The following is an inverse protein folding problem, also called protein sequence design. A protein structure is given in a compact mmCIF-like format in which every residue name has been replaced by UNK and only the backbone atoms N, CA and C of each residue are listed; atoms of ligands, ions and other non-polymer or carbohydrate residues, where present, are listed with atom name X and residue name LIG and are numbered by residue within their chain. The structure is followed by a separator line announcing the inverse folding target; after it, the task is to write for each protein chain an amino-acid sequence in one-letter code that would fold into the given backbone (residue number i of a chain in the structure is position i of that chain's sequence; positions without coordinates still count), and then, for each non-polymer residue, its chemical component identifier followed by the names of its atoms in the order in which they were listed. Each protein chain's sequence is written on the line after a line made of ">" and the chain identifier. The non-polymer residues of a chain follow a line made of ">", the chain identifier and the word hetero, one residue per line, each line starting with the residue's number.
data_IF_089635783235
#
_entry.id   IF_089635783235
#
_cell.length_a   1.000
_cell.length_b   1.000
_cell.length_c   1.000
_cell.angle_alpha   90.00
_cell.angle_beta   90.00
_cell.angle_gamma   90.00
#
_symmetry.space_group_name_H-M   'P 1'
#
loop_
_entity.id
_entity.type
_entity.pdbx_description
1 polymer ?
#
# COMPACT_ATOMS: atom_id res chain seq x y z
N UNK A 1 6.74 -15.21 1.41
CA UNK A 1 7.00 -14.79 2.59
C UNK A 1 7.71 -15.72 3.85
N UNK A 2 6.68 -16.89 3.59
CA UNK A 2 7.35 -17.49 4.97
C UNK A 2 8.80 -18.20 4.74
N UNK A 3 9.50 -17.96 3.90
CA UNK A 3 10.87 -19.37 4.18
C UNK A 3 11.75 -18.06 4.11
N UNK A 4 11.53 -16.71 4.37
CA UNK A 4 12.43 -15.72 4.67
C UNK A 4 11.66 -15.41 6.42
N UNK A 5 10.52 -15.77 6.57
CA UNK A 5 10.17 -15.64 8.21
C UNK A 5 10.81 -16.90 8.97
N UNK A 6 10.70 -17.96 8.26
CA UNK A 6 11.79 -19.38 8.66
C UNK A 6 12.96 -18.78 8.85
N UNK A 7 13.97 -18.02 8.49
CA UNK A 7 15.67 -17.88 8.51
C UNK A 7 15.68 -16.22 9.78
N UNK A 8 14.62 -15.62 9.70
CA UNK A 8 15.43 -14.16 9.71
C UNK A 8 13.79 -13.78 10.74
N UNK A 9 13.55 -14.50 12.60
CA UNK A 9 12.76 -14.54 13.28
C UNK A 9 12.46 -12.76 13.71
N UNK A 10 13.23 -11.76 13.78
CA UNK A 10 13.60 -10.32 13.82
C UNK A 10 12.38 -10.20 13.21
N UNK A 11 12.35 -10.37 11.14
CA UNK A 11 11.50 -9.52 10.19
C UNK A 11 10.17 -10.59 10.36
N UNK A 12 10.26 -11.53 10.68
CA UNK A 12 8.40 -12.00 11.04
C UNK A 12 8.10 -10.94 12.27
N UNK A 13 8.77 -11.24 13.02
CA UNK A 13 7.85 -10.07 14.65
C UNK A 13 7.82 -8.51 14.16
N UNK A 14 8.65 -8.14 13.07
CA UNK A 14 8.18 -7.00 12.68
C UNK A 14 6.87 -6.75 11.93
N UNK A 15 7.19 -8.15 10.67
CA UNK A 15 6.30 -8.16 9.98
C UNK A 15 4.33 -8.26 10.71
N UNK A 16 4.52 -8.93 11.96
CA UNK A 16 2.90 -9.34 12.83
C UNK A 16 2.89 -7.87 13.32
N UNK A 17 3.93 -7.33 13.95
CA UNK A 17 3.50 -5.67 14.40
C UNK A 17 3.29 -4.76 13.68
N UNK A 18 3.41 -5.03 11.98
CA UNK A 18 3.25 -3.96 11.05
C UNK A 18 1.84 -4.27 11.16
N UNK A 19 1.00 -5.26 10.76
CA UNK A 19 0.20 -5.95 10.42
C UNK A 19 -0.97 -5.73 11.63
N UNK A 20 -0.79 -6.16 12.83
CA UNK A 20 -1.45 -5.76 13.98
C UNK A 20 -1.95 -4.14 13.88
N UNK A 21 -0.91 -2.92 13.55
CA UNK A 21 -1.05 -1.84 13.49
C UNK A 21 -1.74 -1.70 11.90
N UNK A 22 -1.70 -2.21 11.01
CA UNK A 22 -2.73 -1.67 10.05
C UNK A 22 -3.65 -2.20 10.52
N UNK A 23 -4.26 -3.53 10.71
CA UNK A 23 -5.72 -3.44 11.22
C UNK A 23 -6.50 -3.22 12.53
N UNK A 24 -5.56 -2.30 13.54
CA UNK A 24 -6.25 -1.06 14.11
C UNK A 24 -6.53 -0.35 13.75
N UNK A 25 -5.57 0.80 12.77
CA UNK A 25 -6.30 1.60 12.38
C UNK A 25 -7.04 1.66 11.18
N UNK A 26 -7.68 0.42 11.33
CA UNK A 26 -8.79 0.21 10.51
C UNK A 26 -8.19 0.31 9.01
N UNK A 27 -7.21 0.13 8.49
CA UNK A 27 -6.22 -0.11 7.39
C UNK A 27 -6.91 -1.53 6.43
N UNK A 28 -6.95 -2.26 7.05
CA UNK A 28 -7.70 -3.65 6.96
C UNK A 28 -9.06 -4.24 7.73
N UNK A 29 -9.56 -5.42 7.31
CA UNK A 29 -10.13 -5.84 7.96
C UNK A 29 -10.70 -7.48 7.53
N UNK A 30 -10.71 -8.79 8.13
CA UNK A 30 -10.80 -10.05 8.16
C UNK A 30 -12.17 -10.25 6.98
N UNK A 31 -11.30 -10.74 6.09
CA UNK A 31 -12.49 -11.25 5.16
C UNK A 31 -13.39 -11.99 5.43
N UNK A 32 -14.71 -11.68 5.35
CA UNK A 32 -16.44 -12.25 5.59
C UNK A 32 -16.48 -13.29 4.78
N UNK A 33 -16.14 -13.24 3.50
CA UNK A 33 -16.86 -13.70 1.98
C UNK A 33 -15.33 -14.37 1.21
N UNK A 34 -14.98 -15.93 1.23
CA UNK A 34 -14.21 -16.32 0.91
C UNK A 34 -15.12 -16.63 -0.38
N UNK A 35 -16.26 -16.58 -0.48
CA UNK A 35 -16.81 -17.47 -2.57
C UNK A 35 -17.58 -15.97 -3.08
N UNK A 36 -16.55 -15.11 -2.77
CA UNK A 36 -16.82 -14.12 -3.69
C UNK A 36 -16.38 -14.37 -5.70
N UNK A 37 -17.40 -14.21 -6.08
CA UNK A 37 -17.16 -14.77 -7.46
C UNK A 37 -15.49 -13.95 -8.70
N UNK A 38 -15.56 -12.71 -8.34
CA UNK A 38 -14.54 -12.22 -8.76
C UNK A 38 -13.98 -11.72 -7.27
N UNK A 39 -12.57 -12.37 -7.32
CA UNK A 39 -11.67 -11.90 -6.51
C UNK A 39 -10.17 -11.61 -6.72
N UNK A 40 -9.57 -10.81 -6.01
CA UNK A 40 -8.00 -10.90 -6.35
C UNK A 40 -7.15 -10.76 -5.24
N UNK A 41 -5.84 -11.59 -5.12
CA UNK A 41 -5.55 -11.88 -3.90
C UNK A 41 -3.86 -10.69 -4.45
N UNK A 42 -3.76 -9.66 -3.54
CA UNK A 42 -2.87 -8.70 -3.81
C UNK A 42 -1.20 -9.70 -3.43
N UNK A 43 -0.41 -9.62 -4.32
CA UNK A 43 0.87 -9.97 -3.51
C UNK A 43 1.48 -8.79 -3.11
N UNK A 44 1.91 -9.24 -1.54
CA UNK A 44 2.96 -8.60 -0.78
C UNK A 44 4.16 -9.08 -0.31
N UNK A 45 5.32 -8.03 0.15
CA UNK A 45 5.97 -8.87 0.57
C UNK A 45 6.67 -7.44 1.55
N UNK A 46 7.51 -7.64 3.10
CA UNK A 46 8.35 -7.04 3.91
C UNK A 46 9.70 -6.05 3.47
N UNK A 47 9.94 -5.43 3.66
CA UNK A 47 11.40 -4.43 2.94
C UNK A 47 11.77 -3.63 4.21
N UNK A 48 12.70 -4.18 4.19
CA UNK A 48 13.47 -3.39 5.57
C UNK A 48 14.20 -2.39 4.68
N UNK A 49 14.51 -0.98 5.60
CA UNK A 49 15.12 0.22 5.04
C UNK A 49 15.74 0.32 6.41
N UNK A 50 16.97 0.14 6.17
CA UNK A 50 18.26 0.27 7.48
C UNK A 50 18.56 1.90 7.65
N UNK A 51 18.08 2.30 6.70
CA UNK A 51 18.16 3.76 6.30
C UNK A 51 17.49 4.63 6.89
N UNK A 52 16.25 4.01 7.35
CA UNK A 52 15.00 5.05 7.80
C UNK A 52 15.06 4.71 8.82
N UNK A 53 15.07 6.48 9.68
CA UNK A 53 15.32 6.55 11.40
C UNK A 53 13.87 6.32 11.91
N UNK A 54 12.54 6.34 11.05
CA UNK A 54 11.57 6.94 11.39
C UNK A 54 10.68 5.29 11.03
N UNK A 55 10.57 4.26 10.18
CA UNK A 55 10.35 3.53 9.96
C UNK A 55 11.19 2.48 9.44
N UNK A 56 11.53 1.48 9.87
CA UNK A 56 12.66 0.36 9.16
C UNK A 56 11.66 -0.96 9.13
N UNK A 57 10.66 -1.23 8.99
CA UNK A 57 9.71 -1.97 7.96
C UNK A 57 9.12 -1.46 6.92
N UNK A 58 9.16 -1.90 5.68
CA UNK A 58 7.48 -1.38 4.61
C UNK A 58 7.03 -2.72 3.81
N UNK A 59 5.94 -2.50 4.42
CA UNK A 59 5.10 -3.78 3.66
C UNK A 59 4.95 -3.00 2.11
N UNK A 60 5.18 -3.70 0.92
CA UNK A 60 5.08 -3.45 -0.04
C UNK A 60 3.57 -4.19 -0.63
N UNK A 61 2.59 -3.98 -1.35
CA UNK A 61 1.74 -4.43 -2.57
C UNK A 61 1.52 -4.13 -3.60
N UNK A 62 1.98 -5.35 -4.65
CA UNK A 62 2.34 -5.51 -6.04
C UNK A 62 1.39 -5.87 -6.72
N UNK A 63 0.49 -4.59 -6.84
CA UNK A 63 -0.35 -4.62 -8.20
C UNK A 63 -0.26 -4.99 -9.44
N UNK A 64 1.62 -4.84 -9.97
CA UNK A 64 1.88 -5.13 -11.06
C UNK A 64 2.39 -6.19 -11.10
N UNK A 65 1.83 -7.60 -10.33
CA UNK A 65 2.91 -9.11 -10.07
C UNK A 65 1.65 -9.45 -11.11
N UNK A 66 2.08 -10.39 -11.75
CA UNK A 66 0.85 -10.90 -12.66
C UNK A 66 1.05 -12.63 -12.13
N UNK A 67 -0.15 -13.17 -11.78
CA UNK A 67 -0.14 -14.38 -11.47
C UNK A 67 -0.22 -15.31 -12.53
N UNK A 68 0.39 -16.74 -12.59
CA UNK A 68 -0.06 -17.51 -13.80
C UNK A 68 -0.94 -17.74 -13.96
N UNK A 69 -1.42 -17.59 -15.37
CA UNK A 69 -2.62 -17.66 -16.41
C UNK A 69 -3.53 -15.93 -16.25
N UNK A 70 -3.34 -15.50 -15.00
CA UNK A 70 -4.02 -14.16 -15.14
C UNK A 70 -3.15 -13.10 -15.48
N UNK A 71 -4.05 -11.63 -15.59
CA UNK A 71 -3.39 -10.15 -15.49
C UNK A 71 -3.41 -9.49 -13.93
N UNK A 72 -2.43 -8.54 -14.35
CA UNK A 72 -1.72 -7.82 -12.95
C UNK A 72 -3.34 -6.97 -12.54
N UNK A 73 -3.48 -6.94 -11.21
CA UNK A 73 -3.90 -5.46 -11.16
C UNK A 73 -4.44 -4.49 -11.82
N UNK A 74 -2.62 -3.70 -11.90
CA UNK A 74 -2.48 -2.38 -12.72
C UNK A 74 -3.71 -2.60 -13.86
N UNK A 75 -3.17 -3.94 -14.54
CA UNK A 75 -3.20 -3.66 -16.18
C UNK A 75 -5.10 -3.78 -16.29
N UNK A 76 -5.46 -4.53 -15.22
CA UNK A 76 -7.41 -4.91 -15.62
C UNK A 76 -7.95 -3.76 -14.77
N UNK A 77 -7.21 -2.69 -14.23
CA UNK A 77 -8.40 -1.38 -12.96
C UNK A 77 -8.17 -0.54 -14.02
N UNK A 78 -9.29 0.55 -14.46
CA UNK A 78 -9.34 1.36 -15.58
C UNK A 78 -8.50 2.75 -15.06
N UNK A 79 -7.57 3.09 -15.76
CA UNK A 79 -7.33 4.20 -15.51
C UNK A 79 -8.53 5.46 -15.60
N UNK A 80 -8.19 5.92 -14.47
CA UNK A 80 -9.19 7.79 -14.42
C UNK A 80 -8.49 8.60 -14.49
N UNK A 81 -9.61 9.89 -15.14
CA UNK A 81 -8.62 11.24 -15.65
C UNK A 81 -7.36 11.77 -15.04
N UNK A 82 -6.47 12.36 -15.36
CA UNK A 82 -5.66 12.66 -14.21
C UNK A 82 -6.36 14.21 -13.72
N UNK A 83 -6.80 14.80 -12.50
CA UNK A 83 -6.96 15.39 -12.05
C UNK A 83 -6.41 16.44 -10.84
N UNK A 84 -5.04 15.65 -10.84
CA UNK A 84 -3.42 16.99 -10.75
C UNK A 84 -2.96 17.71 -11.39
N UNK A 85 -2.60 18.65 -11.63
CA UNK A 85 -2.53 19.69 -12.42
C UNK A 85 -1.08 19.13 -12.46
N UNK A 86 -0.30 19.56 -13.70
CA UNK A 86 1.31 19.17 -13.84
C UNK A 86 2.31 19.95 -12.71
N UNK A 87 2.83 19.17 -12.47
CA UNK A 87 4.05 19.30 -11.10
C UNK A 87 4.91 20.64 -11.29
N UNK A 88 5.08 21.66 -12.90
CA UNK A 88 5.23 22.42 -13.03
C UNK A 88 4.83 23.50 -12.65
N UNK A 89 3.45 23.47 -12.39
CA UNK A 89 2.44 24.32 -12.23
C UNK A 89 3.25 25.02 -10.60
N UNK A 90 3.84 23.99 -9.92
CA UNK A 90 4.72 24.60 -8.65
C UNK A 90 6.15 25.64 -8.91
N UNK A 91 6.27 25.35 -9.88
CA UNK A 91 7.22 26.61 -10.30
C UNK A 91 6.62 28.14 -9.89
N UNK A 92 5.44 28.32 -10.18
CA UNK A 92 4.71 29.90 -9.96
C UNK A 92 5.09 30.20 -8.22
N UNK A 93 5.01 29.15 -7.57
CA UNK A 93 5.37 29.56 -6.27
C UNK A 93 7.25 30.38 -6.18
N UNK A 94 8.16 30.18 -7.39
CA UNK A 94 9.25 31.18 -7.56
C UNK A 94 8.96 32.11 -8.36
N UNK A 95 8.37 32.35 -9.06
CA UNK A 95 8.25 33.91 -9.62
C UNK A 95 7.05 34.83 -9.14
N UNK A 96 5.87 34.48 -8.55
CA UNK A 96 4.62 35.31 -7.81
C UNK A 96 6.02 35.74 -6.10
N UNK A 97 5.90 37.27 -5.70
CA UNK A 97 6.67 37.65 -4.68
C UNK A 97 5.70 36.46 -3.13
N UNK A 98 5.85 35.47 -3.50
CA UNK A 98 5.43 34.16 -2.55
C UNK A 98 6.61 34.29 -1.53
N UNK A 99 6.90 35.33 -0.66
CA UNK A 99 8.25 35.75 0.26
C UNK A 99 8.43 34.23 1.36
N UNK A 100 7.76 33.59 1.60
CA UNK A 100 8.01 31.97 2.27
C UNK A 100 6.84 30.47 2.03
N UNK A 101 7.80 29.58 1.25
CA UNK A 101 7.24 28.70 1.40
C UNK A 101 6.78 27.27 2.62
N UNK A 102 5.94 26.75 2.63
CA UNK A 102 5.31 25.95 3.83
C UNK A 102 5.42 24.82 2.93
N UNK A 103 5.86 23.78 3.92
CA UNK A 103 6.10 22.15 3.13
C UNK A 103 5.75 21.25 4.66
N UNK A 104 4.78 20.58 4.47
CA UNK A 104 4.36 19.35 5.17
C UNK A 104 4.09 17.96 4.91
N UNK A 105 4.70 17.26 5.22
CA UNK A 105 3.78 15.35 4.45
C UNK A 105 2.81 15.17 5.43
N UNK A 106 1.72 14.87 4.52
CA UNK A 106 0.50 13.94 5.15
C UNK A 106 1.09 11.94 5.79
N UNK A 107 1.19 12.57 6.78
CA UNK A 107 1.31 10.77 7.39
C UNK A 107 0.00 9.62 6.62
N UNK A 108 0.64 8.73 6.22
CA UNK A 108 0.28 7.46 5.82
C UNK A 108 -1.31 7.92 4.78
N UNK A 109 -0.80 9.08 3.74
CA UNK A 109 -1.40 9.87 2.73
C UNK A 109 -3.15 9.17 2.13
N UNK A 110 -2.53 7.86 1.30
CA UNK A 110 -2.93 6.97 0.95
C UNK A 110 -4.56 6.39 1.59
N UNK A 111 -3.93 5.67 2.93
CA UNK A 111 -4.84 5.05 3.84
C UNK A 111 -5.72 6.08 4.25
N UNK A 112 -5.92 7.22 4.26
CA UNK A 112 -6.64 8.13 4.54
C UNK A 112 -7.72 8.49 3.70
N UNK A 113 -8.19 7.55 2.80
CA UNK A 113 -8.89 7.53 1.38
C UNK A 113 -9.74 6.35 1.96
N UNK A 114 -11.02 6.08 2.12
CA UNK A 114 -11.68 4.56 2.34
C UNK A 114 -11.98 3.94 0.62
N UNK A 115 -11.72 3.01 0.24
CA UNK A 115 -11.99 2.29 -0.86
C UNK A 115 -13.47 1.75 -1.36
N UNK A 116 -14.00 1.81 -2.42
CA UNK A 116 -15.23 1.43 -2.68
C UNK A 116 -15.49 -0.10 -2.10
N UNK A 117 -16.27 -0.26 -1.35
CA UNK A 117 -16.82 -1.40 -0.58
C UNK A 117 -16.89 -2.84 -1.78
N UNK A 118 -17.31 -2.27 -3.60
CA UNK A 118 -17.30 -3.59 -4.27
C UNK A 118 -16.29 -3.60 -4.76
N UNK A 119 -15.30 -2.62 -4.71
CA UNK A 119 -13.77 -2.74 -5.14
C UNK A 119 -13.01 -3.33 -4.35
N UNK A 120 -13.28 -3.42 -2.67
CA UNK A 120 -12.39 -4.11 -1.62
C UNK A 120 -11.50 -5.44 -1.60
N UNK A 121 -13.14 -6.23 -2.37
CA UNK A 121 -12.77 -7.57 -3.11
C UNK A 121 -11.22 -8.03 -3.91
N UNK A 122 -10.48 -7.06 -4.19
CA UNK A 122 -9.58 -6.74 -5.53
C UNK A 122 -8.67 -6.55 -4.83
N UNK A 123 -8.30 -6.31 -3.36
CA UNK A 123 -7.40 -5.90 -2.35
C UNK A 123 -6.95 -6.48 -1.40
N UNK A 124 -7.37 -8.61 -1.41
CA UNK A 124 -7.61 -9.43 -0.61
C UNK A 124 -6.11 -9.41 -0.26
N UNK A 125 -5.41 -9.82 1.01
CA UNK A 125 -4.13 -10.20 1.13
C UNK A 125 -3.91 -11.68 1.66
N UNK A 126 -2.89 -12.28 1.77
CA UNK A 126 -2.91 -13.51 2.49
C UNK A 126 -2.04 -13.11 3.70
N UNK A 127 -2.51 -12.97 4.94
CA UNK A 127 -1.58 -12.57 5.98
C UNK A 127 -0.71 -14.06 6.71
N UNK A 128 0.26 -14.48 6.10
CA UNK A 128 1.06 -15.90 6.49
C UNK A 128 0.98 -15.29 7.94
N UNK A 129 0.10 -16.46 8.73
CA UNK A 129 0.08 -16.82 9.80
C UNK A 129 -0.02 -18.03 10.09
N UNK A 130 1.28 -18.75 10.66
CA UNK A 130 1.02 -20.08 11.45
C UNK A 130 0.17 -20.48 12.26
#
# INVERSE_FOLDING_TARGET
>A
MENKFKSDAGLEWEYKSFMEEYETLGHMSPNKELDAKISYFLPHHAVRRNDSITTKLRVVFDGSCKPPNSNSLNSVLGVGQILQPDIFTLVRFRVNEIVCALTADIKQMYRQILIDPDDQILQKIVRESR
#
